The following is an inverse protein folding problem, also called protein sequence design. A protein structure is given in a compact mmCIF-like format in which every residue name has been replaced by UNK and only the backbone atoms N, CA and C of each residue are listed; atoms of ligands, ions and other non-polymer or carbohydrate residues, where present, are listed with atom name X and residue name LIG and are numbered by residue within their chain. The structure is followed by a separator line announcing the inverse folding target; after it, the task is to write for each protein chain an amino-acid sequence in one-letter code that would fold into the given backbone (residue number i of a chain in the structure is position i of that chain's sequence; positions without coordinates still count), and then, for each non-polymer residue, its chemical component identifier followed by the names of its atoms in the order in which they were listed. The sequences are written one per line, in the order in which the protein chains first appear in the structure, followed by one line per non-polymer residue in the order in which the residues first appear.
data_IF_017613246267
#
_entry.id   IF_017613246267
#
_cell.length_a   1.000
_cell.length_b   1.000
_cell.length_c   1.000
_cell.angle_alpha   90.00
_cell.angle_beta   90.00
_cell.angle_gamma   90.00
#
_symmetry.space_group_name_H-M   'P 1'
#
loop_
_entity.id
_entity.type
_entity.pdbx_description
1 polymer ?
#
# COMPACT_ATOMS: atom_id res chain seq x y z
N UNK A 1 3.19 -10.46 -13.74
CA UNK A 1 3.84 -10.40 -12.53
C UNK A 1 3.45 -11.38 -11.68
N UNK A 2 4.08 -12.59 -10.86
CA UNK A 2 3.53 -13.23 -9.93
C UNK A 2 4.16 -12.41 -8.39
N UNK A 3 2.91 -11.78 -7.60
CA UNK A 3 3.37 -11.61 -6.56
C UNK A 3 3.87 -12.08 -5.84
N UNK A 4 5.04 -12.61 -4.35
CA UNK A 4 5.44 -13.75 -3.83
C UNK A 4 4.39 -13.18 -2.77
N UNK A 5 3.60 -14.40 -2.25
CA UNK A 5 2.47 -14.30 -1.17
C UNK A 5 3.47 -13.41 0.22
N UNK A 6 2.32 -12.50 0.43
CA UNK A 6 2.87 -12.20 2.10
C UNK A 6 2.68 -13.95 3.30
N UNK A 7 3.38 -13.34 4.11
CA UNK A 7 2.96 -14.09 5.25
C UNK A 7 1.95 -13.51 5.87
N UNK A 8 0.89 -14.92 6.44
CA UNK A 8 -0.33 -15.22 6.79
C UNK A 8 -1.07 -13.59 7.48
N UNK A 9 0.21 -13.43 8.73
CA UNK A 9 0.54 -12.04 9.70
C UNK A 9 0.41 -10.62 8.87
N UNK A 10 1.15 -10.33 8.00
CA UNK A 10 1.35 -9.41 7.05
C UNK A 10 0.07 -9.22 6.43
N UNK A 11 -0.70 -10.30 5.61
CA UNK A 11 -1.60 -10.18 5.27
C UNK A 11 -2.97 -9.78 5.91
N UNK A 12 -3.25 -9.97 7.23
CA UNK A 12 -3.91 -9.29 8.17
C UNK A 12 -4.01 -8.39 8.51
N UNK A 13 -2.39 -7.61 8.43
CA UNK A 13 -1.97 -6.26 8.94
C UNK A 13 -2.94 -5.66 8.13
N UNK A 14 -2.27 -6.09 6.95
CA UNK A 14 -3.07 -5.14 5.47
C UNK A 14 -4.68 -5.14 5.52
N UNK A 15 -5.27 -6.54 5.84
CA UNK A 15 -6.48 -6.63 5.90
C UNK A 15 -7.10 -5.45 7.00
N UNK A 16 -6.34 -5.52 8.11
CA UNK A 16 -7.20 -4.18 9.20
C UNK A 16 -6.96 -3.40 9.05
N UNK A 17 -5.92 -2.67 8.19
CA UNK A 17 -5.63 -1.15 7.97
C UNK A 17 -6.78 -0.95 7.05
N UNK A 18 -7.12 -1.62 6.10
CA UNK A 18 -7.75 -1.25 5.09
C UNK A 18 -9.70 -1.04 5.87
N UNK A 19 -9.67 -2.15 7.04
CA UNK A 19 -11.01 -2.39 7.53
C UNK A 19 -11.07 -0.95 8.67
N UNK A 20 -10.16 -0.20 8.89
CA UNK A 20 -10.04 0.99 9.35
C UNK A 20 -10.59 1.83 8.73
N UNK A 21 -9.60 2.01 7.54
CA UNK A 21 -9.97 3.10 6.70
C UNK A 21 -11.48 3.21 5.98
N UNK A 22 -12.08 1.71 6.01
CA UNK A 22 -13.46 2.06 5.57
C UNK A 22 -14.28 2.06 6.30
N UNK A 23 -14.28 1.69 7.55
CA UNK A 23 -15.24 2.15 9.27
C UNK A 23 -15.14 3.68 8.93
N UNK A 24 -13.82 4.74 8.45
CA UNK A 24 -13.92 5.78 8.48
C UNK A 24 -14.28 6.40 6.72
N UNK A 25 -15.41 5.99 6.20
CA UNK A 25 -15.67 5.76 5.08
C UNK A 25 -14.18 6.58 3.59
N UNK A 26 -13.21 5.93 4.24
CA UNK A 26 -12.04 6.06 3.64
C UNK A 26 -11.37 4.77 2.98
N UNK A 27 -12.00 4.51 2.16
CA UNK A 27 -11.52 3.08 1.61
C UNK A 27 -10.63 3.44 0.60
N UNK A 28 -9.35 2.67 0.90
CA UNK A 28 -8.25 2.46 0.23
C UNK A 28 -8.38 1.86 -1.61
N UNK A 29 -7.58 2.53 -2.00
CA UNK A 29 -7.71 2.58 -3.71
C UNK A 29 -6.84 1.27 -3.52
N UNK A 30 -6.46 0.51 -5.23
CA UNK A 30 -6.17 -0.36 -5.28
C UNK A 30 -4.64 -0.22 -5.51
N UNK A 31 -4.00 1.26 -6.01
CA UNK A 31 -2.75 1.61 -5.77
C UNK A 31 -2.37 1.79 -4.30
N UNK A 32 -3.26 2.09 -3.39
CA UNK A 32 -2.75 2.08 -2.06
C UNK A 32 -2.50 0.81 -1.41
N UNK A 33 -3.48 -0.01 -1.78
CA UNK A 33 -2.92 -1.64 -1.51
C UNK A 33 -1.95 -1.82 -2.02
N UNK A 34 -1.61 -1.83 -3.40
CA UNK A 34 -0.42 -2.25 -3.95
C UNK A 34 0.86 -1.83 -3.44
N UNK A 35 0.90 -1.11 -3.32
CA UNK A 35 2.19 -0.32 -1.99
C UNK A 35 2.33 -1.05 -0.71
N UNK A 36 1.03 -1.21 0.11
CA UNK A 36 1.13 -1.34 1.13
C UNK A 36 2.04 -3.02 0.89
N UNK A 37 1.29 -4.00 -0.05
CA UNK A 37 2.04 -5.27 -0.59
C UNK A 37 3.10 -5.29 -0.72
N UNK A 38 3.43 -4.32 -1.74
CA UNK A 38 5.25 -4.15 -1.91
C UNK A 38 6.43 -3.75 -1.01
N UNK A 39 5.14 -3.11 0.28
CA UNK A 39 6.20 -2.79 1.38
C UNK A 39 6.29 -3.72 1.97
N UNK A 40 5.18 -4.69 2.45
CA UNK A 40 5.42 -5.81 3.59
C UNK A 40 6.06 -7.08 3.00
N UNK A 41 6.48 -7.01 1.15
CA UNK A 41 7.31 -8.18 0.71
C UNK A 41 8.53 -7.70 0.56
N UNK A 42 8.86 -6.11 0.96
CA UNK A 42 10.30 -5.80 1.20
C UNK A 42 10.74 -5.41 -0.23
N UNK A 43 9.52 -5.28 -1.30
CA UNK A 43 10.27 -4.64 -2.61
C UNK A 43 10.33 -3.80 -2.52
N UNK A 44 9.98 -2.62 -1.43
CA UNK A 44 10.15 -1.43 -1.64
C UNK A 44 9.91 -0.62 -0.01
N UNK A 45 10.96 0.05 0.40
CA UNK A 45 10.87 0.88 1.54
C UNK A 45 9.80 2.07 1.70
N UNK A 46 9.63 2.56 2.42
CA UNK A 46 8.36 3.48 2.75
C UNK A 46 8.64 4.76 2.42
N UNK A 47 10.17 5.14 2.53
CA UNK A 47 10.40 6.40 1.58
C UNK A 47 10.53 6.44 -0.24
N UNK A 48 10.61 4.93 -0.54
CA UNK A 48 10.20 5.03 -2.20
C UNK A 48 9.02 5.13 -2.50
N UNK A 49 7.94 4.87 -2.03
CA UNK A 49 6.77 4.97 -2.19
C UNK A 49 6.33 5.96 -1.99
N UNK A 50 6.62 7.13 -1.00
CA UNK A 50 6.37 8.19 -0.60
C UNK A 50 7.12 9.13 -1.70
N UNK A 51 8.46 8.86 -2.19
CA UNK A 51 8.83 9.79 -3.28
C UNK A 51 7.64 9.59 -4.62
N UNK A 52 7.53 8.21 -4.52
CA UNK A 52 6.85 8.18 -5.91
C UNK A 52 5.59 8.83 -5.90
N UNK A 53 4.51 8.38 -5.18
CA UNK A 53 3.43 9.01 -4.48
C UNK A 53 3.53 10.73 -4.73
N UNK A 54 4.79 11.35 -4.38
CA UNK A 54 5.19 12.70 -4.54
C UNK A 54 5.27 13.03 -5.73
N UNK A 55 6.46 12.44 -6.62
CA UNK A 55 6.32 12.70 -7.60
C UNK A 55 5.10 12.56 -8.51
N UNK A 56 4.90 11.27 -8.49
CA UNK A 56 3.38 11.70 -9.43
C UNK A 56 2.08 13.22 -8.92
N UNK A 57 2.16 13.20 -8.12
CA UNK A 57 1.51 14.55 -7.95
C UNK A 57 1.97 15.81 -8.19
N UNK A 58 3.44 15.95 -8.18
CA UNK A 58 4.12 16.80 -8.45
C UNK A 58 4.06 17.28 -9.75
N UNK A 59 3.67 16.59 -10.47
CA UNK A 59 3.65 16.17 -11.91
C UNK A 59 2.35 16.80 -12.76
N UNK A 60 1.04 16.82 -12.16
CA UNK A 60 -0.26 17.06 -12.03
C UNK A 60 -0.64 18.49 -11.66
N UNK A 61 0.72 19.41 -11.67
CA UNK A 61 0.75 20.66 -11.05
C UNK A 61 1.46 21.50 -12.19
#
# INVERSE_FOLDING_TARGET
MSQEALSYKKEEQIKQVAATMAVEDMSLTEEAYQNLYTIANGKKTFEQVIDEITAKYKKEI
#
